data_IF_184240030095
#
_entry.id   IF_184240030095
#
_cell.length_a   1.000
_cell.length_b   1.000
_cell.length_c   1.000
_cell.angle_alpha   90.00
_cell.angle_beta   90.00
_cell.angle_gamma   90.00
#
_symmetry.space_group_name_H-M   'P 1'
#
loop_
_entity.id
_entity.type
_entity.pdbx_description
1 polymer ?
#
# COMPACT_ATOMS: atom_id res chain seq x y z
N UNK A 1 -34.06 27.38 -24.90
CA UNK A 1 -33.33 28.11 -26.02
C UNK A 1 -31.58 26.67 -26.47
N UNK A 2 -32.02 26.24 -27.20
CA UNK A 2 -31.49 24.23 -27.36
C UNK A 2 -30.00 24.92 -27.72
N UNK A 3 -29.05 25.09 -27.09
CA UNK A 3 -27.79 25.31 -27.73
C UNK A 3 -26.91 24.19 -28.32
N UNK A 4 -26.83 24.33 -29.69
CA UNK A 4 -26.07 23.57 -30.82
C UNK A 4 -24.78 24.22 -30.65
N UNK A 5 -24.03 23.18 -29.58
CA UNK A 5 -22.23 23.32 -29.37
C UNK A 5 -22.23 22.75 -31.19
N UNK A 6 -21.03 23.86 -32.04
CA UNK A 6 -20.82 23.15 -32.76
C UNK A 6 -20.26 21.67 -32.75
N UNK A 7 -19.89 21.07 -33.71
CA UNK A 7 -19.47 19.35 -34.13
C UNK A 7 -17.68 19.99 -33.38
N UNK A 8 -16.83 20.94 -34.29
CA UNK A 8 -15.39 21.24 -34.06
C UNK A 8 -15.57 21.81 -32.65
N UNK A 9 -16.04 22.26 -31.64
CA UNK A 9 -15.95 22.20 -30.43
C UNK A 9 -16.03 21.40 -29.30
N UNK A 10 -16.95 20.16 -30.15
CA UNK A 10 -17.12 19.03 -29.17
C UNK A 10 -15.82 17.86 -29.15
N UNK A 11 -15.56 18.21 -30.62
CA UNK A 11 -13.98 16.76 -30.94
C UNK A 11 -13.11 17.73 -30.45
N UNK A 12 -12.63 19.11 -29.84
CA UNK A 12 -11.79 19.34 -28.80
C UNK A 12 -11.73 19.44 -27.48
N UNK A 13 -13.01 19.33 -27.33
CA UNK A 13 -13.56 18.81 -25.80
C UNK A 13 -13.11 17.55 -25.31
N UNK A 14 -13.61 16.49 -26.24
CA UNK A 14 -13.16 14.94 -26.11
C UNK A 14 -12.11 14.52 -26.09
N UNK A 15 -10.85 15.59 -26.74
CA UNK A 15 -9.74 15.34 -26.73
C UNK A 15 -9.13 16.12 -25.86
N UNK A 16 -9.40 17.24 -25.08
CA UNK A 16 -8.59 17.94 -24.35
C UNK A 16 -9.08 17.76 -22.84
N UNK A 17 -9.97 17.15 -22.66
CA UNK A 17 -10.47 17.11 -21.22
C UNK A 17 -9.41 15.62 -20.41
N UNK A 18 -9.70 14.31 -21.27
CA UNK A 18 -8.85 13.39 -20.93
C UNK A 18 -7.45 13.55 -20.14
N UNK A 19 -6.92 14.35 -21.34
CA UNK A 19 -5.41 14.94 -21.02
C UNK A 19 -5.29 15.62 -20.14
N UNK A 20 -6.17 16.78 -19.96
CA UNK A 20 -5.83 17.53 -18.93
C UNK A 20 -6.71 17.02 -17.50
N UNK A 21 -7.33 15.97 -17.29
CA UNK A 21 -7.23 15.22 -16.06
C UNK A 21 -6.12 14.16 -15.65
N UNK A 22 -5.39 13.31 -17.15
CA UNK A 22 -3.96 12.65 -17.01
C UNK A 22 -3.17 14.36 -16.42
N UNK A 23 -2.61 14.68 -17.21
CA UNK A 23 -2.05 15.66 -16.55
C UNK A 23 -2.27 16.25 -14.88
N UNK A 24 -3.49 16.25 -14.87
CA UNK A 24 -3.85 16.37 -13.07
C UNK A 24 -3.40 15.53 -11.99
N UNK A 25 -4.14 14.12 -12.99
CA UNK A 25 -3.40 12.99 -11.72
C UNK A 25 -1.84 12.61 -11.96
N UNK A 26 -1.23 12.90 -13.17
CA UNK A 26 0.68 12.87 -12.69
C UNK A 26 0.86 14.00 -11.77
N UNK A 27 0.38 14.75 -11.97
CA UNK A 27 0.70 15.99 -11.04
C UNK A 27 0.47 16.06 -9.17
N UNK A 28 -0.62 15.83 -9.33
CA UNK A 28 -0.88 15.50 -7.78
C UNK A 28 -1.10 13.68 -7.55
N UNK A 29 -0.82 13.00 -8.14
CA UNK A 29 -0.94 11.71 -7.79
C UNK A 29 -0.70 10.71 -7.72
N UNK A 30 0.66 11.50 -8.40
CA UNK A 30 1.94 10.59 -8.20
C UNK A 30 3.25 11.11 -7.52
N UNK A 31 4.12 10.38 -6.62
CA UNK A 31 5.28 10.92 -5.58
C UNK A 31 6.39 10.56 -5.88
N UNK A 32 7.43 10.68 -6.21
CA UNK A 32 8.43 10.42 -5.51
C UNK A 32 9.21 10.44 -4.75
N UNK A 33 9.58 9.17 -4.01
CA UNK A 33 9.96 8.88 -2.47
C UNK A 33 11.63 8.46 -2.91
N UNK A 34 12.56 8.37 -1.66
CA UNK A 34 13.47 7.84 -2.03
C UNK A 34 13.61 6.85 -0.69
N UNK A 35 13.87 5.39 -0.75
CA UNK A 35 14.10 4.83 0.33
C UNK A 35 15.21 4.72 0.93
N UNK A 36 14.84 5.13 2.56
CA UNK A 36 16.03 5.43 3.65
C UNK A 36 15.76 4.09 4.83
N UNK A 37 16.77 3.05 4.76
CA UNK A 37 17.14 2.02 5.17
C UNK A 37 16.92 0.47 4.84
N UNK A 38 16.97 -0.77 5.55
CA UNK A 38 17.07 -1.98 5.11
C UNK A 38 15.55 -2.69 5.45
N UNK A 39 14.44 -1.80 6.25
CA UNK A 39 13.67 -3.00 6.39
C UNK A 39 13.24 -3.61 5.54
N UNK A 40 12.80 -3.49 4.57
CA UNK A 40 12.10 -3.60 2.93
C UNK A 40 13.45 -4.85 2.75
N UNK A 41 14.74 -4.96 2.45
CA UNK A 41 15.36 -5.91 2.15
C UNK A 41 14.52 -7.63 1.62
N UNK A 42 14.96 -8.22 0.76
CA UNK A 42 15.59 -7.66 -0.49
C UNK A 42 14.96 -7.16 -1.77
N UNK A 43 13.75 -6.84 -1.23
CA UNK A 43 12.81 -6.53 -2.55
C UNK A 43 13.19 -4.87 -2.34
N UNK A 44 13.72 -3.73 -1.52
CA UNK A 44 13.88 -1.83 -1.35
C UNK A 44 15.29 -2.22 -0.70
N UNK A 45 15.75 -1.76 -1.41
CA UNK A 45 17.40 -1.32 -1.07
C UNK A 45 17.07 0.06 -0.70
N UNK A 46 18.06 0.36 0.62
CA UNK A 46 18.66 2.06 0.96
C UNK A 46 18.96 2.76 -0.60
N UNK A 47 18.10 3.90 -1.16
CA UNK A 47 18.82 4.68 -1.96
C UNK A 47 17.64 4.29 -3.22
N UNK A 48 17.08 3.32 -3.02
CA UNK A 48 16.09 3.19 -3.99
C UNK A 48 14.92 4.45 -4.39
N UNK A 49 14.49 4.38 -5.50
CA UNK A 49 13.26 5.84 -5.70
C UNK A 49 12.37 4.77 -6.10
N UNK A 50 11.18 5.32 -5.24
CA UNK A 50 10.02 4.88 -5.84
C UNK A 50 8.98 5.67 -5.91
N UNK A 51 7.93 4.88 -6.68
CA UNK A 51 7.26 5.47 -7.88
C UNK A 51 5.77 5.35 -6.62
N UNK A 52 4.84 6.53 -6.15
CA UNK A 52 3.86 5.99 -5.11
C UNK A 52 2.37 6.77 -5.78
N UNK A 53 1.67 6.10 -5.69
CA UNK A 53 0.42 6.25 -6.44
C UNK A 53 -0.55 6.40 -4.64
N UNK A 54 -0.85 8.27 -4.37
CA UNK A 54 -1.44 8.26 -3.27
C UNK A 54 -2.95 8.78 -3.70
N UNK A 55 -3.29 8.65 -4.91
CA UNK A 55 -4.70 8.53 -5.45
C UNK A 55 -5.43 7.61 -4.91
N UNK A 56 -4.65 6.30 -6.20
CA UNK A 56 -5.26 5.24 -6.16
C UNK A 56 -6.00 4.33 -4.59
N UNK A 57 -5.41 4.44 -3.63
CA UNK A 57 -6.25 4.38 -1.75
C UNK A 57 -7.10 4.67 -1.86
N UNK A 58 -7.39 5.93 -2.51
CA UNK A 58 -9.23 6.30 -2.18
C UNK A 58 -10.15 5.63 -2.85
N UNK A 59 -9.65 5.13 -3.90
CA UNK A 59 -10.82 3.88 -4.63
C UNK A 59 -10.21 2.55 -4.81
N UNK A 60 -9.42 2.22 -4.37
CA UNK A 60 -9.01 0.33 -4.41
C UNK A 60 -8.68 0.06 -3.15
N UNK A 61 -9.31 -0.47 -2.26
CA UNK A 61 -8.98 -1.26 -0.94
C UNK A 61 -7.82 -1.44 -1.00
N UNK A 62 -6.83 -1.65 0.11
CA UNK A 62 -5.66 -2.30 0.27
C UNK A 62 -6.14 -3.87 0.21
N UNK A 63 -4.68 -4.45 -0.71
CA UNK A 63 -4.76 -5.84 -0.90
C UNK A 63 -3.56 -6.20 -0.14
N UNK A 64 -3.34 -7.62 0.30
CA UNK A 64 -1.88 -8.59 0.80
C UNK A 64 -1.27 -8.74 -0.29
N UNK A 65 0.23 -8.23 0.01
CA UNK A 65 1.50 -8.40 -0.63
C UNK A 65 1.41 -6.55 -1.38
N UNK A 66 0.62 -5.93 -1.17
CA UNK A 66 0.61 -4.27 -1.40
C UNK A 66 2.02 -3.37 -0.44
N UNK A 67 2.72 -2.66 -1.42
CA UNK A 67 3.90 -2.45 -0.56
C UNK A 67 3.14 -0.99 -0.02
N UNK A 68 3.31 -0.40 0.91
CA UNK A 68 2.67 1.22 0.65
C UNK A 68 3.60 1.93 1.87
N UNK A 69 3.11 3.25 1.36
CA UNK A 69 4.06 4.42 2.64
C UNK A 69 2.66 4.63 3.18
N UNK A 70 3.08 4.74 4.42
CA UNK A 70 2.60 5.02 5.87
C UNK A 70 3.13 5.82 6.30
N UNK A 71 2.11 7.04 7.29
CA UNK A 71 2.58 7.98 8.13
C UNK A 71 2.38 7.32 9.35
N UNK A 72 3.12 7.53 10.15
CA UNK A 72 2.86 6.55 11.63
C UNK A 72 2.53 8.36 12.60
N UNK A 73 2.04 7.54 14.06
CA UNK A 73 1.64 9.14 14.74
C UNK A 73 2.31 9.67 15.14
N UNK A 74 3.97 9.99 14.75
CA UNK A 74 5.06 10.14 14.95
C UNK A 74 5.70 11.37 14.13
N UNK A 75 4.30 11.40 13.00
CA UNK A 75 4.41 11.83 11.74
C UNK A 75 5.85 11.19 10.87
N UNK A 76 6.13 10.25 11.05
CA UNK A 76 7.38 10.16 10.31
C UNK A 76 6.96 8.85 9.08
N UNK A 77 7.58 8.96 7.95
CA UNK A 77 7.36 8.32 6.60
C UNK A 77 7.77 6.62 6.82
N UNK A 78 6.92 5.69 6.72
CA UNK A 78 7.59 4.15 6.62
C UNK A 78 7.10 3.53 5.68
N UNK A 79 7.88 2.67 5.02
CA UNK A 79 7.34 1.74 3.76
C UNK A 79 7.33 0.79 4.35
N UNK A 80 6.19 -0.14 3.85
CA UNK A 80 5.96 -1.82 4.46
C UNK A 80 5.04 -2.44 3.93
N UNK A 81 5.36 -3.73 3.33
CA UNK A 81 4.43 -4.63 2.64
C UNK A 81 3.04 -4.40 3.67
N UNK A 82 1.93 -5.02 2.78
CA UNK A 82 0.33 -5.30 3.90
C UNK A 82 0.53 -6.98 3.66
N UNK A 83 0.59 -7.59 5.00
CA UNK A 83 0.14 -8.86 5.01
C UNK A 83 -1.20 -9.40 4.86
N UNK A 84 -1.75 -9.01 5.85
CA UNK A 84 -3.25 -8.70 6.01
C UNK A 84 -4.22 -7.92 6.05
N UNK A 85 -4.85 -8.12 5.40
CA UNK A 85 -6.49 -7.15 5.30
C UNK A 85 -7.68 -8.10 6.01
N UNK A 86 -8.89 -7.65 6.34
CA UNK A 86 -10.24 -7.75 6.90
C UNK A 86 -10.62 -9.00 5.74
N UNK A 87 -10.30 -8.84 4.71
CA UNK A 87 -10.28 -9.55 3.34
C UNK A 87 -9.32 -10.71 2.82
N UNK A 88 -8.31 -10.78 3.75
CA UNK A 88 -7.47 -11.94 2.97
C UNK A 88 -7.69 -13.47 3.94
N UNK A 89 -7.80 -14.02 2.95
CA UNK A 89 -7.81 -15.17 3.08
C UNK A 89 -6.56 -16.24 3.98
N UNK A 90 -6.19 -16.64 5.05
CA UNK A 90 -5.38 -17.28 5.72
C UNK A 90 -5.45 -18.72 6.01
N UNK A 91 -4.71 -19.74 5.79
CA UNK A 91 -4.79 -20.79 6.12
C UNK A 91 -3.93 -20.82 7.35
N UNK A 92 -3.94 -21.93 8.59
CA UNK A 92 -2.44 -22.41 9.14
C UNK A 92 -2.21 -23.66 9.36
N UNK A 93 -1.23 -23.98 8.88
CA UNK A 93 -0.21 -24.99 9.38
C UNK A 93 1.09 -25.34 10.05
N UNK A 94 0.46 -26.07 10.93
CA UNK A 94 2.33 -26.49 11.40
C UNK A 94 2.81 -25.12 12.75
N UNK A 95 1.86 -24.07 12.75
CA UNK A 95 2.10 -23.07 14.14
C UNK A 95 2.61 -21.67 12.80
N UNK A 96 2.44 -22.07 11.86
CA UNK A 96 2.79 -21.28 10.32
C UNK A 96 1.64 -20.68 9.61
N UNK A 97 1.82 -19.43 9.07
CA UNK A 97 0.51 -18.60 8.67
C UNK A 97 0.89 -18.77 6.83
N UNK A 98 -0.04 -19.20 6.16
CA UNK A 98 -0.02 -19.33 4.88
C UNK A 98 -0.83 -18.23 4.38
N UNK A 99 -0.54 -17.59 3.50
CA UNK A 99 -1.21 -16.72 2.56
C UNK A 99 -0.98 -17.19 1.32
N UNK A 100 -2.31 -17.12 0.30
CA UNK A 100 -2.24 -17.46 -0.84
C UNK A 100 -1.51 -16.64 -2.38
N UNK A 101 -1.61 -15.11 -1.59
CA UNK A 101 -1.17 -14.49 -2.43
C UNK A 101 0.61 -13.66 -2.51
N UNK A 102 0.70 -14.64 -1.34
CA UNK A 102 2.30 -14.14 -0.84
C UNK A 102 3.38 -15.53 -1.02
N UNK A 103 3.87 -15.09 -2.37
CA UNK A 103 4.72 -16.70 -2.22
C UNK A 103 5.82 -16.85 -1.09
N UNK A 104 5.70 -15.66 -0.10
CA UNK A 104 6.60 -15.71 1.24
C UNK A 104 5.40 -16.51 2.43
N UNK A 105 5.72 -17.87 2.98
CA UNK A 105 5.26 -18.28 3.88
C UNK A 105 5.81 -17.71 5.14
N UNK A 106 5.42 -16.43 5.94
CA UNK A 106 5.42 -16.36 7.13
C UNK A 106 5.25 -16.93 8.29
N UNK A 107 6.55 -17.41 8.54
CA UNK A 107 6.78 -18.11 10.17
C UNK A 107 6.61 -16.65 11.01
N UNK A 108 5.08 -16.47 11.48
CA UNK A 108 4.24 -15.64 12.86
C UNK A 108 4.11 -16.51 13.87
N UNK A 109 4.49 -16.40 15.33
CA UNK A 109 3.62 -17.08 15.85
C UNK A 109 2.35 -17.49 16.57
N UNK A 110 2.02 -18.30 16.50
CA UNK A 110 0.07 -18.01 16.94
C UNK A 110 -0.19 -17.39 17.72
N UNK A 111 0.40 -17.17 18.87
CA UNK A 111 0.54 -16.20 19.90
C UNK A 111 0.49 -14.71 19.72
N UNK A 112 1.26 -14.47 18.65
CA UNK A 112 1.36 -13.14 18.48
C UNK A 112 -0.14 -12.70 17.75
N UNK A 113 -0.21 -13.77 16.69
CA UNK A 113 -1.28 -13.39 15.72
C UNK A 113 -2.79 -13.59 16.40
N UNK A 114 -2.69 -14.41 17.21
CA UNK A 114 -4.21 -14.41 17.80
C UNK A 114 -4.15 -13.19 18.66
N UNK A 115 -3.24 -13.08 19.28
CA UNK A 115 -3.26 -11.63 20.06
C UNK A 115 -3.95 -10.27 19.22
N UNK A 116 -3.06 -10.38 17.90
CA UNK A 116 -3.46 -9.23 16.92
C UNK A 116 -5.27 -9.30 16.44
N UNK A 117 -5.16 -10.69 15.90
CA UNK A 117 -6.73 -11.10 15.70
C UNK A 117 -7.60 -10.85 17.20
N UNK A 118 -7.56 -10.75 18.09
CA UNK A 118 -8.20 -11.04 19.23
C UNK A 118 -8.53 -9.70 19.68
N UNK A 119 -7.79 -8.69 19.56
CA UNK A 119 -7.07 -7.29 20.42
C UNK A 119 -7.58 -6.87 19.12
N UNK A 120 -7.44 -7.35 17.84
CA UNK A 120 -8.27 -6.26 16.45
C UNK A 120 -8.96 -7.10 15.47
N UNK A 121 -10.22 -8.45 15.98
CA UNK A 121 -11.22 -8.14 15.38
C UNK A 121 -11.06 -7.83 14.05
N UNK A 122 -10.32 -7.94 12.97
CA UNK A 122 -10.30 -7.20 12.05
C UNK A 122 -11.07 -6.03 11.55
N UNK A 123 -11.60 -4.87 12.55
CA UNK A 123 -12.28 -3.91 11.78
C UNK A 123 -12.00 -3.07 10.59
N UNK A 124 -13.10 -3.27 9.84
CA UNK A 124 -12.83 -2.71 8.22
C UNK A 124 -11.78 -1.97 7.20
N UNK A 125 -11.17 -1.25 8.70
CA UNK A 125 -10.20 -0.37 8.69
C UNK A 125 -9.11 -0.64 8.95
N UNK A 126 -8.26 -1.79 9.21
CA UNK A 126 -6.99 -2.16 9.82
C UNK A 126 -6.74 -3.45 9.28
N UNK A 127 -5.21 -3.02 9.40
CA UNK A 127 -4.41 -3.86 8.07
C UNK A 127 -2.92 -4.64 8.95
N UNK A 128 -2.45 -5.73 8.87
CA UNK A 128 -1.16 -5.85 9.29
C UNK A 128 -0.08 -5.68 8.80
N UNK A 129 0.81 -5.19 8.55
CA UNK A 129 1.61 -4.69 8.00
C UNK A 129 3.31 -4.89 8.87
N UNK A 130 4.54 -5.66 7.70
CA UNK A 130 5.59 -6.18 7.65
C UNK A 130 6.66 -5.45 7.17
N UNK A 131 7.90 -5.95 7.26
CA UNK A 131 8.91 -5.67 6.50
C UNK A 131 9.61 -6.63 5.91
N UNK A 132 9.89 -6.82 4.85
CA UNK A 132 10.03 -7.86 4.19
C UNK A 132 11.63 -8.63 4.98
N UNK A 133 12.47 -7.67 5.21
CA UNK A 133 13.30 -7.99 6.00
C UNK A 133 13.37 -8.21 7.61
N UNK A 134 12.87 -9.30 7.68
CA UNK A 134 12.31 -10.01 8.79
C UNK A 134 13.22 -9.87 10.17
N UNK A 135 14.06 -10.01 10.08
CA UNK A 135 15.07 -9.95 11.34
C UNK A 135 15.48 -7.92 12.03
N UNK A 136 15.30 -7.45 11.01
CA UNK A 136 15.53 -5.96 11.72
C UNK A 136 14.37 -5.27 11.74
N UNK A 137 12.96 -5.48 10.54
CA UNK A 137 11.92 -4.94 10.55
C UNK A 137 11.14 -4.63 11.80
N UNK A 138 11.14 -3.54 12.47
CA UNK A 138 10.21 -2.57 13.33
C UNK A 138 8.84 -2.38 12.93
N UNK A 139 7.67 -3.95 12.76
CA UNK A 139 6.39 -3.49 12.22
C UNK A 139 5.30 -3.96 13.45
N UNK A 140 4.52 -4.14 12.63
CA UNK A 140 3.10 -4.98 13.15
C UNK A 140 3.20 -5.81 14.10
N UNK A 141 4.18 -6.83 14.17
CA UNK A 141 5.10 -7.78 15.45
C UNK A 141 5.21 -7.35 16.45
N UNK A 142 5.47 -5.81 16.65
CA UNK A 142 5.96 -5.00 17.79
C UNK A 142 5.12 -4.19 18.45
N UNK A 143 3.99 -3.54 17.48
CA UNK A 143 3.02 -2.28 17.44
C UNK A 143 1.47 -3.11 17.05
N UNK A 144 1.62 -3.79 16.65
CA UNK A 144 0.25 -4.48 16.19
C UNK A 144 -0.12 -3.83 15.02
N UNK A 145 -1.45 -3.60 14.92
CA UNK A 145 -2.65 -3.21 13.59
C UNK A 145 -2.19 -1.63 13.36
N UNK A 146 -2.22 -1.78 12.03
CA UNK A 146 -2.48 -0.31 11.16
C UNK A 146 -3.48 0.04 10.72
N UNK A 147 -4.24 1.55 10.95
CA UNK A 147 -5.74 1.87 10.73
C UNK A 147 -5.07 2.21 9.31
N UNK A 148 -6.18 1.97 8.34
CA UNK A 148 -5.88 2.14 6.64
C UNK A 148 -6.51 3.53 6.36
N UNK A 149 -6.23 4.32 7.52
CA UNK A 149 -6.19 5.80 7.31
C UNK A 149 -4.84 6.26 6.83
N UNK A 150 -3.78 5.50 7.60
CA UNK A 150 -2.72 6.05 8.11
C UNK A 150 -1.38 5.75 6.74
N UNK A 151 -2.16 4.69 5.63
CA UNK A 151 -1.66 5.04 4.18
C UNK A 151 -1.51 6.12 3.30
N UNK A 152 -0.69 6.99 2.71
CA UNK A 152 -0.44 8.01 1.86
C UNK A 152 -0.73 7.59 0.79
N UNK A 153 -0.29 6.32 0.18
CA UNK A 153 -0.15 5.81 -1.08
C UNK A 153 0.43 4.48 -1.03
N UNK A 154 0.18 3.75 -2.36
CA UNK A 154 1.13 2.67 -3.08
C UNK A 154 2.41 2.40 -3.98
N UNK A 155 3.09 2.06 -3.47
CA UNK A 155 4.31 1.71 -4.31
C UNK A 155 3.60 0.98 -5.64
N UNK A 156 3.94 1.67 -6.90
CA UNK A 156 3.27 1.43 -8.35
C UNK A 156 5.00 0.72 -8.83
N UNK A 157 6.22 1.15 -8.38
CA UNK A 157 7.48 0.82 -9.15
C UNK A 157 8.65 1.20 -8.13
N UNK A 158 9.46 0.65 -8.52
CA UNK A 158 10.92 1.16 -7.78
C UNK A 158 11.89 1.19 -8.96
N UNK A 159 12.79 1.97 -8.56
CA UNK A 159 13.71 1.93 -9.46
C UNK A 159 14.68 0.61 -9.77
N UNK A 160 15.74 0.47 -10.05
CA UNK A 160 16.34 -0.74 -10.45
C UNK A 160 18.08 0.22 -10.12
N UNK A 161 18.94 -0.63 -9.20
CA UNK A 161 20.11 0.04 -9.73
C UNK A 161 20.95 -1.42 -9.75
#
# INVERSE_FOLDING_TARGET
MLIFIKSKTIYKIIIFTPLLLLIIYLLFGIQLIQVQGNSMLPTLSHGNWLLIDTLQMRWRKPQSGDIVLIQTASNTLIVKRILLTPATPYTWQDNTLYLPQSNQTFMLDRAQLEEFLAKNALLEDHIFILGDNLSISYDSRAYGAVATHQIIGRVIRKSYH
#
